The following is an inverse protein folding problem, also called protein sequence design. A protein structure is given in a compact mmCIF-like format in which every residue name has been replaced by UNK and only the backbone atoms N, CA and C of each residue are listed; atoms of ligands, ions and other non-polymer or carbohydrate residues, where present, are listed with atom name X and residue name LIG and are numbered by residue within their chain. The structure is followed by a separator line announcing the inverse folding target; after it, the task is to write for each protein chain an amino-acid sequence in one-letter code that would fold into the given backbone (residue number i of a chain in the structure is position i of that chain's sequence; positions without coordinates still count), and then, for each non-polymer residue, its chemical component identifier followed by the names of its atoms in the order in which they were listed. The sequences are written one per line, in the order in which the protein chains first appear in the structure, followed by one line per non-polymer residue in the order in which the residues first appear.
data_IF_112387845181
#
_entry.id   IF_112387845181
#
_cell.length_a   1.000
_cell.length_b   1.000
_cell.length_c   1.000
_cell.angle_alpha   90.00
_cell.angle_beta   90.00
_cell.angle_gamma   90.00
#
_symmetry.space_group_name_H-M   'P 1'
#
loop_
_entity.id
_entity.type
_entity.pdbx_description
1 polymer ?
#
# COMPACT_ATOMS: atom_id res chain seq x y z
N UNK A 1 -53.01 -42.27 28.24
CA UNK A 1 -52.81 -41.40 29.53
C UNK A 1 -51.81 -41.99 30.02
N UNK A 2 -50.49 -41.01 30.77
CA UNK A 2 -49.52 -41.00 31.54
C UNK A 2 -48.64 -42.17 31.36
N UNK A 3 -47.06 -42.34 31.74
CA UNK A 3 -46.19 -41.49 32.02
C UNK A 3 -44.55 -41.78 31.91
N UNK A 4 -44.01 -40.97 31.07
CA UNK A 4 -42.19 -40.71 31.57
C UNK A 4 -41.95 -41.99 32.20
N UNK A 5 -40.67 -42.19 31.68
CA UNK A 5 -39.28 -42.12 32.03
C UNK A 5 -37.86 -43.16 31.34
N UNK A 6 -36.81 -42.11 30.49
CA UNK A 6 -35.67 -41.80 30.43
C UNK A 6 -34.75 -43.44 30.40
N UNK A 7 -34.08 -43.43 29.59
CA UNK A 7 -32.72 -43.82 30.10
C UNK A 7 -31.66 -43.82 28.25
N UNK A 8 -30.53 -43.64 28.15
CA UNK A 8 -29.51 -43.83 27.86
C UNK A 8 -28.97 -43.92 26.51
N UNK A 9 -28.10 -42.90 25.55
CA UNK A 9 -26.34 -42.35 26.38
C UNK A 9 -26.42 -41.19 25.30
N UNK A 10 -25.54 -39.75 25.92
CA UNK A 10 -25.32 -38.59 24.97
C UNK A 10 -23.91 -39.66 24.04
N UNK A 11 -24.10 -38.91 22.58
CA UNK A 11 -22.51 -38.87 22.34
C UNK A 11 -22.04 -38.04 22.06
N UNK A 12 -20.84 -37.70 23.03
CA UNK A 12 -20.31 -36.32 23.94
C UNK A 12 -18.97 -36.43 22.95
N UNK A 13 -18.44 -35.06 22.88
CA UNK A 13 -17.58 -34.86 21.62
C UNK A 13 -17.08 -34.37 20.55
N UNK A 14 -17.38 -33.34 19.83
CA UNK A 14 -17.40 -31.86 20.90
C UNK A 14 -15.96 -31.40 20.89
N UNK A 15 -15.33 -30.56 20.22
CA UNK A 15 -14.88 -29.57 19.40
C UNK A 15 -13.88 -29.92 17.95
N UNK A 16 -14.37 -28.92 17.47
CA UNK A 16 -13.86 -27.35 16.77
C UNK A 16 -12.84 -27.33 17.48
N UNK A 17 -12.01 -27.48 16.25
CA UNK A 17 -10.16 -26.36 16.14
C UNK A 17 -10.24 -26.65 14.80
N UNK A 18 -10.84 -26.05 13.51
CA UNK A 18 -10.15 -25.58 12.49
C UNK A 18 -9.99 -23.90 12.96
N UNK A 19 -8.70 -24.52 13.27
CA UNK A 19 -7.63 -22.92 13.67
C UNK A 19 -7.83 -22.36 12.83
N UNK A 20 -8.47 -21.20 12.55
CA UNK A 20 -9.13 -20.02 11.69
C UNK A 20 -7.32 -19.43 11.67
N UNK A 21 -7.11 -19.43 10.53
CA UNK A 21 -5.44 -18.00 10.70
C UNK A 21 -6.14 -16.92 10.57
N UNK A 22 -7.30 -16.51 11.19
CA UNK A 22 -7.33 -14.66 11.27
C UNK A 22 -5.81 -14.71 11.84
N UNK A 23 -4.68 -14.59 11.61
CA UNK A 23 -3.55 -13.79 11.56
C UNK A 23 -3.89 -12.78 11.14
N UNK A 24 -4.83 -11.68 11.21
CA UNK A 24 -5.11 -10.59 11.04
C UNK A 24 -4.04 -9.69 11.10
N UNK A 25 -2.54 -10.06 10.66
CA UNK A 25 -1.31 -9.27 10.74
C UNK A 25 -1.57 -8.22 10.56
N UNK A 26 -1.86 -7.16 11.69
CA UNK A 26 -1.73 -6.06 11.90
C UNK A 26 -1.25 -5.23 11.04
N UNK A 27 -1.48 -4.35 10.05
CA UNK A 27 -0.66 -3.56 8.94
C UNK A 27 0.39 -2.49 9.94
N UNK A 28 1.17 -2.37 9.93
CA UNK A 28 2.42 -1.96 11.32
C UNK A 28 1.40 -0.39 11.45
N UNK A 29 0.96 0.19 10.26
CA UNK A 29 0.73 1.59 9.66
C UNK A 29 -1.02 1.74 9.39
N UNK A 30 -1.79 2.27 10.51
CA UNK A 30 -3.29 2.01 10.57
C UNK A 30 -3.60 2.39 9.39
N UNK A 31 -2.67 3.29 8.29
CA UNK A 31 -3.27 3.96 7.29
C UNK A 31 -3.50 3.26 5.72
N UNK A 32 -2.63 2.13 6.08
CA UNK A 32 -3.24 1.21 4.90
C UNK A 32 -4.66 0.93 4.38
N UNK A 33 -5.66 0.84 5.35
CA UNK A 33 -6.72 0.49 5.01
C UNK A 33 -7.86 1.74 4.18
N UNK A 34 -7.03 3.20 4.24
CA UNK A 34 -7.83 4.03 3.60
C UNK A 34 -6.84 4.80 2.44
N UNK A 35 -5.34 4.05 2.55
CA UNK A 35 -4.65 5.03 1.58
C UNK A 35 -4.38 3.35 0.81
N UNK A 36 -4.94 2.49 0.76
CA UNK A 36 -4.56 1.48 -0.60
C UNK A 36 -5.55 0.91 -1.51
N UNK A 37 -5.52 1.11 -2.99
CA UNK A 37 -6.26 0.65 -4.03
C UNK A 37 -6.39 0.00 -4.68
N UNK A 38 -6.12 -1.54 -4.12
CA UNK A 38 -5.52 -2.56 -4.91
C UNK A 38 -6.15 -2.68 -6.74
N UNK A 39 -7.70 -2.60 -6.51
CA UNK A 39 -8.28 -2.19 -8.16
C UNK A 39 -7.67 -0.72 -8.90
N UNK A 40 -7.69 -0.11 -8.35
CA UNK A 40 -6.78 0.89 -9.14
C UNK A 40 -5.46 0.86 -9.63
N UNK A 41 -4.94 0.37 -8.65
CA UNK A 41 -3.49 0.03 -8.42
C UNK A 41 -3.32 -1.56 -10.07
N UNK A 42 -3.90 -1.97 -9.63
CA UNK A 42 -3.81 -3.07 -10.91
C UNK A 42 -4.18 -2.54 -12.32
N UNK A 43 -5.16 -1.59 -12.25
CA UNK A 43 -5.78 -0.91 -13.59
C UNK A 43 -4.31 0.04 -13.96
N UNK A 44 -3.75 0.80 -13.29
CA UNK A 44 -2.98 1.51 -13.32
C UNK A 44 -1.62 0.69 -14.28
N UNK A 45 -0.96 -0.30 -13.49
CA UNK A 45 0.27 -1.24 -13.76
C UNK A 45 -0.10 -1.63 -14.88
N UNK A 46 -1.43 -2.12 -15.13
CA UNK A 46 -1.66 -2.94 -16.50
C UNK A 46 -1.53 -2.35 -17.33
N UNK A 47 -2.18 -0.40 -17.46
CA UNK A 47 -2.05 0.03 -18.40
C UNK A 47 -1.06 0.85 -18.59
N UNK A 48 0.21 1.36 -18.06
CA UNK A 48 1.33 2.34 -17.66
C UNK A 48 2.64 1.24 -17.50
N UNK A 49 2.40 0.07 -16.90
CA UNK A 49 3.61 -0.54 -16.06
C UNK A 49 4.53 0.45 -14.95
N UNK A 50 5.16 -0.07 -14.92
CA UNK A 50 6.53 0.60 -13.78
C UNK A 50 7.11 1.91 -14.89
N UNK A 51 6.88 3.05 -14.58
CA UNK A 51 7.83 4.39 -15.29
C UNK A 51 9.37 4.46 -14.72
N UNK A 52 9.89 4.32 -15.78
CA UNK A 52 11.46 4.74 -16.09
C UNK A 52 11.93 6.33 -15.02
N UNK A 53 11.15 7.13 -15.30
CA UNK A 53 11.17 8.70 -15.06
C UNK A 53 10.02 9.06 -14.50
N UNK A 54 9.98 10.16 -13.54
CA UNK A 54 8.73 10.62 -13.10
C UNK A 54 7.77 11.51 -13.65
N UNK A 55 6.65 11.15 -13.24
CA UNK A 55 5.48 12.05 -14.26
C UNK A 55 5.42 12.72 -13.71
N UNK A 56 5.67 13.96 -13.26
CA UNK A 56 5.61 15.29 -12.97
C UNK A 56 7.23 16.29 -13.41
N UNK A 57 8.42 15.20 -13.32
CA UNK A 57 9.38 15.69 -14.00
C UNK A 57 9.57 15.44 -15.77
N UNK A 58 8.64 14.70 -16.45
CA UNK A 58 8.38 14.74 -17.20
C UNK A 58 7.80 15.80 -18.24
N UNK A 59 6.57 16.57 -17.36
CA UNK A 59 5.55 17.26 -17.63
C UNK A 59 6.36 18.52 -17.73
N UNK A 60 7.42 18.97 -16.51
CA UNK A 60 8.02 19.99 -15.94
C UNK A 60 8.86 19.83 -15.65
N UNK A 61 9.87 19.58 -17.26
CA UNK A 61 11.67 19.83 -17.37
C UNK A 61 12.24 21.17 -16.49
N UNK A 62 12.63 20.94 -15.15
CA UNK A 62 13.34 21.90 -14.25
C UNK A 62 14.64 21.41 -14.85
N UNK A 63 15.48 22.60 -15.37
CA UNK A 63 16.99 22.79 -15.92
C UNK A 63 17.35 22.57 -14.29
N UNK A 64 17.68 21.59 -13.48
CA UNK A 64 18.67 21.41 -12.28
C UNK A 64 19.81 21.00 -13.11
N UNK A 65 21.35 21.47 -13.52
CA UNK A 65 22.18 20.73 -13.19
C UNK A 65 22.25 20.12 -12.78
N UNK A 66 22.12 18.52 -13.72
CA UNK A 66 22.95 17.28 -12.94
C UNK A 66 24.20 17.15 -13.06
N UNK A 67 25.03 17.49 -12.26
CA UNK A 67 26.33 17.23 -11.72
C UNK A 67 26.88 15.69 -12.28
N UNK A 68 27.41 15.48 -13.51
CA UNK A 68 28.06 14.64 -14.11
C UNK A 68 28.45 13.27 -13.42
N UNK A 69 28.65 13.37 -12.20
CA UNK A 69 29.09 12.65 -11.72
C UNK A 69 29.09 12.05 -10.53
N UNK A 70 27.46 11.78 -10.03
CA UNK A 70 26.74 11.28 -9.33
C UNK A 70 26.00 9.91 -9.91
N UNK A 71 25.97 9.17 -9.39
CA UNK A 71 24.85 7.77 -9.65
C UNK A 71 23.95 8.74 -9.21
N UNK A 72 22.79 9.14 -10.03
CA UNK A 72 21.02 9.73 -9.79
C UNK A 72 20.47 8.85 -9.31
N UNK A 73 19.92 8.73 -8.29
CA UNK A 73 18.93 8.07 -7.70
C UNK A 73 17.72 8.32 -8.73
N UNK A 74 17.71 7.32 -9.42
CA UNK A 74 16.32 7.28 -10.57
C UNK A 74 15.53 6.86 -10.10
N UNK A 75 14.94 6.78 -8.84
CA UNK A 75 14.12 5.47 -8.19
C UNK A 75 13.18 6.48 -8.01
N UNK A 76 12.09 5.58 -8.69
CA UNK A 76 10.20 6.02 -8.00
C UNK A 76 9.52 5.86 -6.74
N UNK A 77 8.92 6.30 -6.12
CA UNK A 77 7.72 6.39 -5.40
C UNK A 77 6.98 6.14 -5.59
N UNK A 78 5.66 4.89 -6.07
CA UNK A 78 4.46 4.42 -6.50
C UNK A 78 3.15 4.73 -5.42
N UNK A 79 1.98 6.09 -5.37
CA UNK A 79 1.37 5.82 -5.01
C UNK A 79 0.58 4.65 -4.46
N UNK A 80 0.14 4.26 -3.29
CA UNK A 80 -0.62 3.10 -3.79
C UNK A 80 -2.15 3.21 -3.58
N UNK A 81 -2.74 4.17 -3.54
CA UNK A 81 -3.90 4.83 -3.73
C UNK A 81 -4.11 4.99 -5.73
N UNK A 82 -3.41 5.15 -6.20
CA UNK A 82 -3.37 5.34 -7.49
C UNK A 82 -2.71 5.17 -8.22
N UNK A 83 -1.88 4.80 -8.39
CA UNK A 83 -0.67 4.12 -8.91
C UNK A 83 0.35 5.44 -9.60
N UNK A 84 0.34 6.71 -8.95
CA UNK A 84 0.88 7.61 -9.54
C UNK A 84 2.61 7.58 -9.18
N UNK A 85 3.36 7.21 -10.06
CA UNK A 85 4.88 7.17 -9.74
C UNK A 85 5.48 8.62 -10.11
N UNK A 86 6.33 9.22 -9.06
CA UNK A 86 6.82 9.84 -8.65
C UNK A 86 8.07 10.37 -7.97
N UNK A 87 9.49 10.81 -8.58
CA UNK A 87 10.42 11.35 -7.50
C UNK A 87 10.21 10.98 -6.34
N UNK A 88 11.12 10.93 -5.49
CA UNK A 88 11.52 10.55 -3.88
C UNK A 88 12.03 12.16 -3.42
N UNK A 89 12.17 12.46 -2.36
CA UNK A 89 12.87 13.16 -1.45
C UNK A 89 14.01 13.77 -1.72
N UNK A 90 14.85 12.85 -2.34
CA UNK A 90 16.19 12.98 -2.58
C UNK A 90 16.40 13.96 -3.89
N UNK A 91 15.07 14.24 -4.82
CA UNK A 91 14.98 14.91 -6.17
C UNK A 91 13.87 15.81 -6.05
N UNK A 92 13.35 15.71 -7.00
CA UNK A 92 12.15 16.85 -6.41
C UNK A 92 11.09 17.04 -6.06
N UNK A 93 11.18 16.10 -4.69
CA UNK A 93 9.89 15.46 -3.90
C UNK A 93 8.49 15.15 -4.50
N UNK A 94 8.77 15.47 -5.99
CA UNK A 94 6.99 15.03 -6.12
C UNK A 94 5.92 14.08 -5.86
N UNK A 95 6.65 13.02 -4.71
CA UNK A 95 6.00 12.28 -4.01
C UNK A 95 5.17 12.44 -3.45
N UNK A 96 5.96 13.49 -2.34
CA UNK A 96 5.88 14.04 -1.25
C UNK A 96 4.49 15.37 -1.55
N UNK A 97 4.58 16.39 -2.53
CA UNK A 97 3.93 16.69 -3.11
C UNK A 97 2.51 15.97 -3.74
N UNK A 98 2.82 15.40 -3.90
CA UNK A 98 1.26 14.62 -4.64
C UNK A 98 0.50 14.33 -2.63
N UNK A 99 1.30 13.47 -2.32
CA UNK A 99 0.54 13.91 -1.06
C UNK A 99 -0.18 14.94 -0.38
N UNK A 100 0.49 15.97 -0.11
CA UNK A 100 0.02 17.14 0.14
C UNK A 100 -0.79 17.53 -0.78
N UNK A 101 -0.86 17.26 -2.11
CA UNK A 101 -2.23 18.09 -3.00
C UNK A 101 -3.35 17.73 -2.49
N UNK A 102 -4.39 18.63 -2.05
CA UNK A 102 -5.74 18.68 -1.83
C UNK A 102 -6.34 17.41 -2.50
N UNK A 103 -7.04 16.29 -2.01
CA UNK A 103 -7.96 14.94 -2.36
C UNK A 103 -8.55 14.83 -1.72
N UNK A 104 -9.73 14.01 -2.59
CA UNK A 104 -11.12 13.40 -1.75
C UNK A 104 -10.71 12.21 -0.85
N UNK A 105 -9.54 11.61 -1.91
CA UNK A 105 -8.74 10.52 -1.01
C UNK A 105 -7.63 10.80 -0.73
N UNK A 106 -7.23 9.70 0.61
CA UNK A 106 -6.12 9.73 0.98
C UNK A 106 -4.65 9.19 0.44
N UNK A 107 -3.99 9.94 -0.46
CA UNK A 107 -2.85 9.29 -0.43
C UNK A 107 -1.45 9.21 0.46
N UNK A 108 -1.50 8.77 1.72
CA UNK A 108 -0.30 8.82 2.19
C UNK A 108 0.33 7.21 1.86
N UNK A 109 0.55 6.41 1.68
CA UNK A 109 0.64 5.87 1.38
C UNK A 109 1.90 5.62 0.21
N UNK A 110 2.95 5.61 -0.21
CA UNK A 110 3.92 4.93 -1.75
C UNK A 110 4.68 3.87 -1.38
N UNK A 111 5.14 3.12 -2.46
CA UNK A 111 6.05 2.12 -2.51
C UNK A 111 6.99 2.63 -3.09
N UNK A 112 8.26 2.21 -2.92
CA UNK A 112 9.80 2.34 -3.45
C UNK A 112 9.77 1.02 -4.85
N UNK A 113 10.01 1.94 -5.65
CA UNK A 113 10.08 0.77 -7.06
C UNK A 113 10.96 -0.29 -7.41
N UNK A 114 11.89 0.49 -6.49
CA UNK A 114 13.31 -0.47 -6.46
C UNK A 114 13.31 -1.54 -5.49
N UNK A 115 13.26 -0.67 -4.47
CA UNK A 115 13.66 -1.79 -2.76
C UNK A 115 12.20 -1.89 -2.85
N UNK A 116 11.10 -1.80 -2.79
CA UNK A 116 9.88 -2.03 -2.46
C UNK A 116 9.50 -1.90 -1.15
N UNK A 117 10.33 -0.99 -0.56
CA UNK A 117 10.12 -0.25 1.01
C UNK A 117 9.05 0.32 0.99
N UNK A 118 8.08 0.49 1.47
CA UNK A 118 7.04 0.97 1.69
C UNK A 118 7.18 1.83 2.99
N UNK A 119 6.85 3.28 2.21
CA UNK A 119 6.31 4.77 3.14
C UNK A 119 4.88 5.37 3.49
N UNK A 120 4.64 5.85 4.36
CA UNK A 120 3.63 6.24 5.24
C UNK A 120 3.99 7.82 5.41
N UNK A 121 3.56 8.65 4.40
CA UNK A 121 3.80 10.05 5.02
C UNK A 121 3.16 10.90 6.05
N UNK A 122 1.77 10.00 6.44
CA UNK A 122 1.31 10.18 7.37
C UNK A 122 2.18 9.95 9.00
N UNK A 123 2.53 9.04 8.87
CA UNK A 123 3.73 8.17 10.23
C UNK A 123 4.93 8.92 10.15
N UNK A 124 5.51 9.38 8.97
CA UNK A 124 6.33 9.30 8.75
C UNK A 124 7.43 8.35 8.92
N UNK A 125 6.80 7.23 8.48
CA UNK A 125 7.97 6.03 8.76
C UNK A 125 7.80 5.26 7.29
N UNK A 126 8.63 4.21 7.94
CA UNK A 126 8.27 3.23 6.48
C UNK A 126 7.47 1.51 6.98
#
# INVERSE_FOLDING_TARGET
MVKKKRQNDPSENGDDSTESCDETVKSACPHVTKTVDLNRLKKALKTGGFEKECLECKKNPTNEIVDSNYEEDLTLWMCLRCGTQLCGRTRNKHALNHFNTPHSDSHALTANTTTWEIYCYCCNNE
#
